data_IF_167994854712
#
_entry.id   IF_167994854712
#
_cell.length_a   1.000
_cell.length_b   1.000
_cell.length_c   1.000
_cell.angle_alpha   90.00
_cell.angle_beta   90.00
_cell.angle_gamma   90.00
#
_symmetry.space_group_name_H-M   'P 1'
#
loop_
_entity.id
_entity.type
_entity.pdbx_description
1 polymer ?
#
# COMPACT_ATOMS: atom_id res chain seq x y z
N UNK A 1 -16.88 18.20 -15.23
CA UNK A 1 -16.84 16.49 -14.68
C UNK A 1 -16.03 16.45 -13.55
N UNK A 2 -16.72 16.56 -12.06
CA UNK A 2 -16.33 17.12 -10.66
C UNK A 2 -15.36 15.76 -10.31
N UNK A 3 -14.58 15.68 -9.37
CA UNK A 3 -13.84 14.07 -9.36
C UNK A 3 -14.59 12.79 -8.82
N UNK A 4 -16.06 13.54 -7.81
CA UNK A 4 -17.17 12.51 -8.06
C UNK A 4 -17.58 12.10 -8.86
N UNK A 5 -17.89 12.55 -10.24
CA UNK A 5 -18.44 12.40 -11.10
C UNK A 5 -17.39 11.21 -11.88
N UNK A 6 -16.25 11.60 -11.62
CA UNK A 6 -15.15 11.05 -12.62
C UNK A 6 -14.98 9.76 -12.01
N UNK A 7 -14.79 9.36 -10.50
CA UNK A 7 -14.91 8.59 -10.06
C UNK A 7 -15.95 7.59 -10.18
N UNK A 8 -17.28 7.80 -10.09
CA UNK A 8 -18.53 6.84 -10.29
C UNK A 8 -18.54 6.35 -11.77
N UNK A 9 -18.14 7.57 -13.15
CA UNK A 9 -17.70 7.00 -14.12
C UNK A 9 -16.64 5.98 -14.42
N UNK A 10 -15.46 5.72 -14.16
CA UNK A 10 -14.48 5.19 -13.62
C UNK A 10 -15.02 3.55 -13.28
N UNK A 11 -15.52 3.84 -11.76
CA UNK A 11 -16.41 2.45 -11.39
C UNK A 11 -17.53 1.76 -11.81
N UNK A 12 -18.49 2.73 -12.81
CA UNK A 12 -19.20 2.12 -14.02
C UNK A 12 -17.92 1.13 -15.10
N UNK A 13 -17.51 1.98 -15.81
CA UNK A 13 -16.16 1.56 -16.54
C UNK A 13 -15.96 -0.09 -16.13
N UNK A 14 -15.29 -0.18 -14.91
CA UNK A 14 -14.67 -1.01 -14.58
C UNK A 14 -15.65 -2.31 -14.48
N UNK A 15 -17.04 -1.76 -13.43
CA UNK A 15 -17.83 -3.37 -13.85
C UNK A 15 -18.39 -3.46 -14.80
N UNK A 16 -18.32 -2.73 -16.16
CA UNK A 16 -19.01 -3.33 -17.22
C UNK A 16 -17.46 -3.85 -17.83
N UNK A 17 -16.45 -3.75 -17.42
CA UNK A 17 -15.40 -4.37 -18.18
C UNK A 17 -14.18 -5.54 -17.23
N UNK A 18 -15.23 -6.36 -16.61
CA UNK A 18 -14.50 -7.17 -15.20
C UNK A 18 -13.10 -7.72 -16.48
N UNK A 19 -13.28 -8.38 -17.25
CA UNK A 19 -11.76 -9.30 -17.89
C UNK A 19 -10.61 -8.65 -17.98
N UNK A 20 -10.71 -7.38 -18.22
CA UNK A 20 -9.85 -5.87 -18.58
C UNK A 20 -9.21 -5.70 -17.11
N UNK A 21 -10.40 -5.70 -16.27
CA UNK A 21 -9.91 -5.05 -15.16
C UNK A 21 -8.81 -5.97 -13.65
N UNK A 22 -9.10 -7.24 -14.47
CA UNK A 22 -8.93 -8.90 -14.03
C UNK A 22 -7.13 -8.43 -14.45
N UNK A 23 -7.16 -8.93 -15.63
CA UNK A 23 -6.07 -8.62 -16.46
C UNK A 23 -4.87 -7.76 -16.68
N UNK A 24 -5.54 -6.59 -16.62
CA UNK A 24 -4.32 -5.64 -15.77
C UNK A 24 -4.01 -5.42 -14.39
N UNK A 25 -4.97 -5.57 -13.12
CA UNK A 25 -4.15 -6.18 -12.15
C UNK A 25 -3.83 -7.53 -11.89
N UNK A 26 -3.79 -8.41 -12.37
CA UNK A 26 -3.12 -9.46 -12.34
C UNK A 26 -1.82 -9.43 -13.25
N UNK A 27 -1.53 -8.32 -14.01
CA UNK A 27 -0.24 -8.32 -14.22
C UNK A 27 0.26 -7.38 -13.65
N UNK A 28 -0.49 -6.07 -12.95
CA UNK A 28 0.73 -5.22 -11.94
C UNK A 28 0.87 -6.20 -10.93
N UNK A 29 0.21 -7.12 -10.14
CA UNK A 29 0.52 -7.98 -9.30
C UNK A 29 1.85 -8.68 -9.78
N UNK A 30 1.88 -9.13 -10.45
CA UNK A 30 2.89 -10.22 -10.90
C UNK A 30 4.06 -9.06 -11.14
N UNK A 31 4.32 -7.91 -11.75
CA UNK A 31 5.12 -7.05 -11.68
C UNK A 31 5.89 -6.36 -10.00
N UNK A 32 4.76 -6.44 -9.76
CA UNK A 32 4.80 -5.81 -8.23
C UNK A 32 5.50 -7.20 -7.46
N UNK A 33 5.11 -8.40 -7.45
CA UNK A 33 5.96 -9.45 -6.86
C UNK A 33 7.57 -9.88 -7.46
N UNK A 34 7.65 -9.55 -8.40
CA UNK A 34 8.88 -9.62 -9.40
C UNK A 34 9.63 -8.31 -8.26
N UNK A 35 9.33 -7.44 -8.12
CA UNK A 35 10.12 -5.79 -7.00
C UNK A 35 10.09 -6.17 -6.15
N UNK A 36 9.09 -7.07 -5.54
CA UNK A 36 9.41 -6.95 -3.91
C UNK A 36 9.81 -8.44 -3.52
N UNK A 37 9.30 -9.31 -4.53
CA UNK A 37 11.03 -10.58 -3.85
C UNK A 37 12.37 -9.67 -4.05
N UNK A 38 12.58 -9.55 -4.99
CA UNK A 38 14.04 -8.79 -4.90
C UNK A 38 14.40 -8.50 -4.09
N UNK A 39 13.61 -7.09 -3.35
CA UNK A 39 13.85 -6.76 -2.32
C UNK A 39 13.78 -6.66 -1.52
N UNK A 40 12.92 -7.68 -0.40
CA UNK A 40 12.72 -8.21 0.21
C UNK A 40 13.10 -9.76 1.14
N UNK A 41 13.75 -10.19 -0.44
CA UNK A 41 14.48 -11.71 -0.07
C UNK A 41 13.29 -12.48 -0.02
N UNK A 42 12.18 -12.65 -0.35
CA UNK A 42 11.10 -13.38 -0.34
C UNK A 42 11.40 -14.89 -0.23
N UNK A 43 10.82 -16.21 0.65
CA UNK A 43 11.23 -17.13 0.20
C UNK A 43 10.08 -18.31 0.12
N UNK A 44 9.21 -17.45 0.60
CA UNK A 44 7.74 -18.15 0.61
C UNK A 44 6.47 -16.90 0.67
N UNK A 45 5.02 -16.93 -0.61
CA UNK A 45 4.41 -16.45 -0.34
C UNK A 45 3.12 -16.78 0.05
N UNK A 46 1.70 -16.54 -0.05
CA UNK A 46 0.50 -16.75 -0.32
C UNK A 46 -0.50 -15.33 -0.82
N UNK A 47 -1.51 -15.43 -1.50
CA UNK A 47 -2.04 -14.58 -2.39
C UNK A 47 -3.52 -14.88 -2.45
N UNK A 48 -4.63 -14.11 -2.13
CA UNK A 48 -5.94 -14.14 -2.41
C UNK A 48 -6.39 -12.94 -3.18
N UNK A 49 -7.12 -13.30 -4.39
CA UNK A 49 -7.21 -11.93 -5.17
C UNK A 49 -8.84 -12.07 -4.56
N UNK A 50 -9.34 -10.97 -4.44
CA UNK A 50 -10.61 -10.29 -3.70
C UNK A 50 -11.64 -9.17 -4.75
N UNK A 51 -12.80 -9.78 -5.65
CA UNK A 51 -13.54 -9.06 -6.35
C UNK A 51 -14.86 -8.55 -5.20
N UNK A 52 -15.17 -7.36 -4.94
CA UNK A 52 -15.83 -6.70 -4.49
C UNK A 52 -16.82 -6.00 -5.25
N UNK A 53 -18.25 -6.45 -5.36
CA UNK A 53 -19.03 -5.58 -6.07
C UNK A 53 -19.10 -4.01 -6.58
N UNK A 54 -18.43 -3.59 -5.94
CA UNK A 54 -18.27 -2.09 -5.54
C UNK A 54 -17.13 -1.62 -6.22
N UNK A 55 -15.97 -2.47 -6.94
CA UNK A 55 -14.79 -1.90 -7.05
C UNK A 55 -13.88 -2.84 -8.06
N UNK A 56 -12.58 -1.80 -7.96
CA UNK A 56 -11.12 -2.26 -8.23
C UNK A 56 -10.81 -3.85 -7.53
N UNK A 57 -10.43 -5.23 -8.47
CA UNK A 57 -9.80 -5.84 -7.58
C UNK A 57 -8.64 -5.63 -6.56
N UNK A 58 -8.21 -6.07 -5.50
CA UNK A 58 -7.83 -6.47 -4.47
C UNK A 58 -6.93 -7.54 -4.17
N UNK A 59 -5.96 -7.64 -3.27
CA UNK A 59 -5.04 -8.57 -2.87
C UNK A 59 -4.86 -8.93 -1.58
N UNK A 60 -5.02 -9.89 -1.13
CA UNK A 60 -4.31 -9.65 0.71
C UNK A 60 -2.94 -10.71 0.47
N UNK A 61 -2.33 -10.67 0.92
CA UNK A 61 -0.74 -11.15 0.92
C UNK A 61 -0.24 -11.43 1.91
N UNK A 62 0.28 -12.82 2.61
CA UNK A 62 1.38 -13.27 3.37
C UNK A 62 2.47 -13.70 2.61
N UNK A 63 3.88 -12.94 3.24
CA UNK A 63 5.17 -12.88 2.39
C UNK A 63 6.14 -13.59 3.88
N UNK A 64 7.24 -14.56 3.61
CA UNK A 64 8.09 -15.10 4.36
C UNK A 64 9.43 -14.59 3.46
N UNK A 65 10.16 -13.75 4.67
CA UNK A 65 11.46 -13.08 4.39
C UNK A 65 12.32 -13.77 4.47
N UNK A 66 13.20 -14.27 4.46
CA UNK A 66 14.70 -14.97 4.58
C UNK A 66 15.28 -14.29 5.79
N UNK A 67 15.72 -15.34 6.85
CA UNK A 67 16.45 -14.51 7.96
C UNK A 67 14.93 -14.06 8.91
N UNK A 68 13.94 -13.99 8.85
CA UNK A 68 13.43 -13.25 9.38
C UNK A 68 12.91 -13.65 10.95
N UNK A 69 13.00 -13.00 12.01
CA UNK A 69 13.01 -13.57 13.28
C UNK A 69 12.00 -14.23 13.87
N UNK A 70 12.06 -14.74 14.29
CA UNK A 70 10.95 -15.98 15.07
C UNK A 70 9.96 -15.06 16.46
N UNK A 71 9.49 -14.73 15.60
CA UNK A 71 8.11 -13.31 16.51
C UNK A 71 7.09 -14.19 17.79
N UNK A 72 6.74 -15.58 17.66
CA UNK A 72 5.84 -15.95 18.00
C UNK A 72 6.59 -15.99 19.87
N UNK A 73 7.81 -15.67 20.24
CA UNK A 73 8.12 -15.32 21.52
C UNK A 73 8.22 -14.11 22.03
N UNK A 74 7.32 -13.05 21.10
CA UNK A 74 7.44 -11.22 21.00
C UNK A 74 7.29 -11.16 22.58
N UNK A 75 6.44 -11.43 23.33
CA UNK A 75 5.53 -11.46 24.40
C UNK A 75 6.63 -12.01 25.63
N UNK A 76 7.42 -12.60 25.38
CA UNK A 76 8.92 -13.08 26.36
C UNK A 76 9.99 -12.70 26.14
N UNK A 77 10.08 -11.70 25.24
CA UNK A 77 11.00 -11.49 24.44
C UNK A 77 12.34 -10.35 25.48
N UNK A 78 13.29 -10.49 25.40
CA UNK A 78 14.57 -9.99 26.01
C UNK A 78 14.78 -8.79 25.48
N UNK A 79 15.31 -7.69 25.98
CA UNK A 79 15.77 -6.18 25.96
C UNK A 79 16.30 -6.28 24.45
N UNK A 80 17.67 -7.14 24.03
CA UNK A 80 18.39 -7.71 23.34
C UNK A 80 17.57 -8.36 21.88
N UNK A 81 16.61 -9.22 22.26
CA UNK A 81 15.48 -9.60 21.65
C UNK A 81 14.66 -9.09 20.83
N UNK A 82 14.30 -7.87 21.48
CA UNK A 82 13.39 -7.00 20.46
C UNK A 82 14.18 -5.80 20.12
N UNK A 83 15.42 -5.64 20.58
CA UNK A 83 16.16 -4.50 19.98
C UNK A 83 16.77 -5.26 18.03
N UNK A 84 16.59 -6.51 18.53
CA UNK A 84 16.80 -7.17 17.10
C UNK A 84 15.86 -7.37 16.30
N UNK A 85 14.54 -7.60 16.19
CA UNK A 85 13.71 -7.53 15.80
C UNK A 85 13.19 -5.91 14.84
N UNK A 86 13.51 -5.47 16.26
CA UNK A 86 13.35 -3.58 15.84
C UNK A 86 14.66 -3.29 14.40
N UNK A 87 15.82 -4.02 15.04
CA UNK A 87 16.96 -3.43 13.46
C UNK A 87 16.58 -4.26 12.04
N UNK A 88 16.11 -5.51 12.45
CA UNK A 88 15.71 -6.34 11.34
C UNK A 88 14.44 -5.72 10.44
N UNK A 89 13.34 -5.49 11.19
CA UNK A 89 11.81 -4.66 10.03
C UNK A 89 12.33 -2.83 9.78
N UNK A 90 13.03 -2.18 10.78
CA UNK A 90 13.64 -0.74 10.33
C UNK A 90 13.88 -0.61 8.80
N UNK A 91 14.56 -2.28 9.01
CA UNK A 91 15.39 -1.45 6.89
C UNK A 91 14.15 -1.66 6.25
N UNK A 92 12.86 -2.34 5.82
CA UNK A 92 12.08 -3.30 5.56
C UNK A 92 10.72 -2.35 5.42
N UNK A 93 10.51 -1.83 6.35
CA UNK A 93 8.78 -1.60 6.42
C UNK A 93 9.01 0.55 7.12
N UNK A 94 8.11 0.91 6.53
CA UNK A 94 7.99 2.50 7.29
C UNK A 94 7.01 2.96 6.90
N UNK A 95 6.40 3.91 8.53
CA UNK A 95 5.12 4.36 8.27
C UNK A 95 5.52 5.73 8.24
N UNK A 96 6.32 6.50 8.05
CA UNK A 96 6.64 7.78 7.95
C UNK A 96 5.85 8.26 6.87
N UNK A 97 4.91 9.51 7.16
CA UNK A 97 4.62 10.38 6.31
C UNK A 97 5.69 11.43 6.52
N UNK A 98 6.29 11.90 5.42
CA UNK A 98 7.66 13.29 5.53
C UNK A 98 6.92 13.93 6.08
N UNK A 99 6.22 15.06 5.48
CA UNK A 99 5.46 15.99 5.64
C UNK A 99 4.16 16.10 5.88
N UNK A 100 3.68 15.81 7.06
CA UNK A 100 2.00 15.71 6.82
C UNK A 100 1.01 17.26 7.27
N UNK A 101 2.07 17.89 7.41
CA UNK A 101 1.36 19.61 7.10
C UNK A 101 1.23 19.74 5.47
N UNK A 102 1.56 19.05 4.63
CA UNK A 102 1.56 19.75 3.15
C UNK A 102 0.27 19.46 2.81
N UNK A 103 -0.52 19.92 2.09
CA UNK A 103 -1.71 19.66 1.60
C UNK A 103 -2.22 18.76 1.00
N UNK A 104 -2.89 17.78 0.86
CA UNK A 104 -3.07 16.97 -0.06
C UNK A 104 -2.82 16.92 -1.59
N UNK A 105 -2.58 16.20 -2.40
CA UNK A 105 -2.09 15.80 -3.74
C UNK A 105 -3.50 17.13 -4.77
N UNK A 106 -3.23 18.18 -5.51
CA UNK A 106 -4.88 18.50 -6.17
C UNK A 106 -4.87 17.42 -6.98
N UNK A 107 -4.17 16.91 -7.52
CA UNK A 107 -4.47 15.79 -8.69
C UNK A 107 -4.34 14.05 -7.68
N UNK A 108 -5.42 13.66 -8.13
CA UNK A 108 -5.35 12.40 -7.49
C UNK A 108 -3.92 11.55 -8.10
N UNK A 109 -3.24 10.86 -7.07
CA UNK A 109 -1.58 10.29 -7.74
C UNK A 109 -1.76 9.35 -8.61
N UNK A 110 -2.65 8.53 -8.58
CA UNK A 110 -3.30 7.30 -10.20
C UNK A 110 -3.54 7.65 -10.68
N UNK A 111 -3.58 9.23 -11.02
CA UNK A 111 -4.05 10.15 -12.46
C UNK A 111 -2.16 10.50 -12.88
N UNK A 112 -1.55 10.89 -12.03
CA UNK A 112 -0.20 10.82 -13.28
C UNK A 112 0.29 9.89 -13.55
N UNK A 113 0.93 10.84 -14.84
CA UNK A 113 2.13 9.91 -15.89
C UNK A 113 3.03 9.36 -15.08
N UNK A 114 4.08 8.37 -15.88
CA UNK A 114 4.86 7.98 -15.06
C UNK A 114 6.00 9.15 -15.64
N UNK A 115 6.43 9.71 -16.23
CA UNK A 115 7.10 10.98 -16.04
C UNK A 115 6.69 11.99 -15.64
N UNK A 116 5.61 12.19 -14.87
CA UNK A 116 4.76 13.08 -13.77
C UNK A 116 5.49 12.60 -12.30
N UNK A 117 6.12 11.96 -12.21
CA UNK A 117 6.38 10.79 -10.81
C UNK A 117 8.02 10.31 -11.02
N UNK A 118 8.36 11.51 -9.45
CA UNK A 118 9.94 11.54 -9.34
C UNK A 118 9.60 10.67 -7.54
N UNK A 119 10.10 9.57 -7.76
CA UNK A 119 10.22 8.66 -6.51
C UNK A 119 10.90 8.68 -5.64
N UNK A 120 12.00 9.22 -5.38
CA UNK A 120 12.32 10.48 -4.37
C UNK A 120 12.40 11.51 -4.01
N UNK A 121 11.32 12.09 -4.31
CA UNK A 121 10.74 13.29 -3.90
C UNK A 121 9.62 12.91 -2.84
N UNK A 122 9.82 13.51 -1.45
CA UNK A 122 9.49 13.91 -0.59
C UNK A 122 8.05 14.14 -0.40
N UNK A 123 7.83 15.74 -0.95
CA UNK A 123 6.99 16.51 -1.20
C UNK A 123 5.27 15.81 -1.83
N UNK A 124 6.04 14.76 -3.34
CA UNK A 124 5.31 14.04 -3.86
C UNK A 124 4.41 12.86 -2.74
N UNK A 125 5.43 12.03 -2.51
CA UNK A 125 5.38 11.50 -1.63
C UNK A 125 4.24 11.51 -0.41
N UNK A 126 4.49 12.93 0.23
CA UNK A 126 3.76 13.40 1.62
C UNK A 126 1.94 13.72 0.85
N UNK A 127 2.29 14.84 -0.46
CA UNK A 127 1.04 14.84 -0.88
C UNK A 127 -0.10 13.76 -1.41
N UNK A 128 0.67 12.49 -1.60
CA UNK A 128 0.08 10.77 -2.14
C UNK A 128 -0.50 10.29 -0.68
N UNK A 129 0.54 10.36 0.64
CA UNK A 129 0.05 9.80 1.75
C UNK A 129 -0.72 10.74 2.12
N UNK A 130 -1.10 11.82 2.12
CA UNK A 130 -2.13 13.08 2.91
C UNK A 130 -3.27 12.74 2.04
N UNK A 131 -3.70 12.73 0.37
CA UNK A 131 -4.39 12.10 -0.33
C UNK A 131 -5.07 10.51 0.11
N UNK A 132 -4.34 9.68 0.50
CA UNK A 132 -4.89 8.46 0.61
C UNK A 132 -5.04 8.06 1.64
N UNK A 133 -4.07 8.63 2.96
CA UNK A 133 -3.61 8.23 4.43
C UNK A 133 -4.95 8.95 4.99
N UNK A 134 -6.89 9.04 4.94
CA UNK A 134 -7.72 9.30 5.44
C UNK A 134 -7.85 8.31 6.79
N UNK A 135 -7.30 8.10 7.75
CA UNK A 135 -8.11 8.05 8.44
C UNK A 135 -8.86 9.15 9.38
N UNK A 136 -10.13 8.45 8.71
CA UNK A 136 -11.17 9.62 9.30
C UNK A 136 -11.25 9.61 10.42
N UNK A 137 -10.56 10.78 11.45
CA UNK A 137 -10.72 10.73 13.35
C UNK A 137 -11.78 9.98 13.77
N UNK A 138 -11.17 9.03 14.44
CA UNK A 138 -12.48 8.30 15.11
C UNK A 138 -12.15 9.32 16.20
N UNK A 139 -13.08 10.11 16.20
CA UNK A 139 -13.65 10.96 17.67
C UNK A 139 -13.95 9.88 18.29
N UNK A 140 -13.47 9.78 19.29
CA UNK A 140 -13.12 9.58 20.70
C UNK A 140 -13.62 10.84 21.26
N UNK A 141 -14.95 10.99 21.47
CA UNK A 141 -15.96 11.95 22.32
C UNK A 141 -15.79 10.81 23.67
N UNK A 142 -14.25 11.35 24.36
CA UNK A 142 -14.68 11.07 25.83
C UNK A 142 -15.70 12.04 26.27
N UNK A 143 -16.80 11.11 27.23
CA UNK A 143 -18.07 11.61 27.46
C UNK A 143 -17.19 11.56 28.96
#
# INVERSE_FOLDING_TARGET
MTERELGRLMQKKLNQNPPIADLYFSNRMKLFMKILKQKLNIVDFWFRYEYQYRGSPHVHMIIWIANAPDVRLLDSATFDQIQHYIQFYDNLVSAINPLPSQPPAEKHPSRLKRTEVTLDNPVQLAELLNRVNHHTKIQHTID
#
